data_IF_272307675947
#
_entry.id   IF_272307675947
#
_cell.length_a   1.000
_cell.length_b   1.000
_cell.length_c   1.000
_cell.angle_alpha   90.00
_cell.angle_beta   90.00
_cell.angle_gamma   90.00
#
_symmetry.space_group_name_H-M   'P 1'
#
loop_
_entity.id
_entity.type
_entity.pdbx_description
1 polymer ?
#
# COMPACT_ATOMS: atom_id res chain seq x y z
N UNK A 1 -20.96 9.47 -1.98
CA UNK A 1 -20.76 7.93 -1.75
C UNK A 1 -21.01 7.49 -0.97
N UNK A 2 -22.15 6.51 -1.10
CA UNK A 2 -22.95 5.90 0.14
C UNK A 2 -21.78 4.87 0.30
N UNK A 3 -20.54 4.68 0.55
CA UNK A 3 -19.56 3.49 0.67
C UNK A 3 -20.29 2.82 2.38
N UNK A 4 -21.46 1.61 1.48
CA UNK A 4 -21.70 0.56 2.18
C UNK A 4 -20.82 -0.23 3.09
N UNK A 5 -20.56 -0.33 4.04
CA UNK A 5 -19.13 -0.90 4.90
C UNK A 5 -18.65 -2.38 3.88
N UNK A 6 -17.78 -2.53 4.09
CA UNK A 6 -16.99 -3.43 2.96
C UNK A 6 -16.05 -4.17 3.59
N UNK A 7 -15.88 -5.77 3.97
CA UNK A 7 -14.95 -6.70 4.98
C UNK A 7 -14.21 -7.07 3.82
N UNK A 8 -13.15 -6.93 4.42
CA UNK A 8 -11.70 -7.22 3.66
C UNK A 8 -11.08 -8.52 3.91
N UNK A 9 -11.05 -10.07 3.56
CA UNK A 9 -10.80 -11.12 4.60
C UNK A 9 -9.30 -11.35 3.89
N UNK A 10 -8.58 -11.79 5.21
CA UNK A 10 -7.21 -12.32 4.36
C UNK A 10 -6.46 -13.60 5.73
N UNK A 11 -6.44 -14.53 5.23
CA UNK A 11 -7.01 -15.61 5.90
C UNK A 11 -7.96 -15.45 6.99
N UNK A 12 -7.54 -15.60 8.08
CA UNK A 12 -8.10 -15.37 9.85
C UNK A 12 -8.38 -13.83 10.18
N UNK A 13 -7.48 -12.86 9.68
CA UNK A 13 -7.60 -11.58 9.26
C UNK A 13 -9.10 -11.07 8.81
N UNK A 14 -9.75 -10.43 9.56
CA UNK A 14 -10.94 -9.63 8.95
C UNK A 14 -11.21 -8.07 9.31
N UNK A 15 -10.66 -7.13 8.14
CA UNK A 15 -10.89 -5.64 8.25
C UNK A 15 -12.08 -5.53 7.57
N UNK A 16 -13.10 -4.77 8.67
CA UNK A 16 -14.40 -3.76 8.24
C UNK A 16 -13.53 -2.24 7.99
N UNK A 17 -14.41 -2.05 6.70
CA UNK A 17 -14.14 -0.44 6.10
C UNK A 17 -15.01 0.35 6.62
N UNK A 18 -15.85 1.31 6.86
CA UNK A 18 -16.81 2.13 6.68
C UNK A 18 -16.58 3.49 7.12
N UNK A 19 -17.50 4.22 6.46
CA UNK A 19 -17.68 5.76 5.70
C UNK A 19 -18.25 6.11 7.17
N UNK A 20 -17.69 6.91 8.03
CA UNK A 20 -18.22 7.76 9.27
C UNK A 20 -19.18 8.45 9.11
N UNK A 21 -20.45 9.11 9.01
CA UNK A 21 -21.33 9.89 8.96
C UNK A 21 -22.00 10.26 10.07
N UNK A 22 -22.64 9.31 11.30
CA UNK A 22 -23.01 9.64 12.52
C UNK A 22 -22.93 8.55 13.54
N UNK A 23 -21.86 7.67 12.70
CA UNK A 23 -21.15 6.53 13.46
C UNK A 23 -21.38 5.45 14.00
N UNK A 24 -23.14 5.13 14.16
CA UNK A 24 -23.97 3.54 14.37
C UNK A 24 -23.79 2.97 13.45
N UNK A 25 -23.84 3.28 12.03
CA UNK A 25 -24.06 2.23 10.81
C UNK A 25 -22.74 1.06 10.65
N UNK A 26 -21.55 1.45 11.53
CA UNK A 26 -20.31 0.59 11.17
C UNK A 26 -20.42 0.44 12.39
N UNK A 27 -20.94 0.45 13.44
CA UNK A 27 -20.93 -0.49 14.60
C UNK A 27 -21.96 -1.58 14.89
N UNK A 28 -23.08 -1.24 14.22
CA UNK A 28 -24.27 -2.41 13.86
C UNK A 28 -23.50 -3.76 12.94
N UNK A 29 -23.11 -3.11 11.93
CA UNK A 29 -22.46 -4.34 11.19
C UNK A 29 -20.79 -5.46 11.73
N UNK A 30 -20.37 -4.37 12.86
CA UNK A 30 -19.95 -5.30 13.78
C UNK A 30 -20.33 -6.00 14.65
N UNK A 31 -21.90 -6.06 15.39
CA UNK A 31 -22.18 -6.60 16.08
C UNK A 31 -22.94 -7.81 14.58
N UNK A 32 -23.24 -7.68 13.76
CA UNK A 32 -23.90 -8.47 12.87
C UNK A 32 -22.73 -9.59 12.78
N UNK A 33 -21.92 -8.84 12.52
CA UNK A 33 -20.36 -10.21 12.35
C UNK A 33 -20.14 -10.69 12.95
N UNK A 34 -20.11 -10.25 14.46
CA UNK A 34 -20.21 -11.19 15.88
C UNK A 34 -20.99 -12.67 15.89
N UNK A 35 -22.09 -11.63 15.75
CA UNK A 35 -23.81 -12.98 15.76
C UNK A 35 -23.14 -13.55 14.49
N UNK A 36 -23.13 -13.28 13.52
CA UNK A 36 -22.38 -14.33 12.58
C UNK A 36 -21.38 -15.47 12.70
N UNK A 37 -20.02 -14.26 13.47
CA UNK A 37 -18.81 -15.78 13.80
C UNK A 37 -19.68 -16.80 14.79
N UNK A 38 -20.33 -16.22 15.48
CA UNK A 38 -20.93 -16.71 16.73
C UNK A 38 -22.03 -18.56 16.02
N UNK A 39 -22.38 -17.57 15.32
CA UNK A 39 -23.44 -19.05 14.58
C UNK A 39 -22.74 -19.99 13.70
N UNK A 40 -21.32 -19.65 13.27
CA UNK A 40 -20.48 -20.40 12.30
C UNK A 40 -19.68 -21.08 13.56
N UNK A 41 -19.50 -21.17 14.92
CA UNK A 41 -18.75 -21.37 15.61
C UNK A 41 -17.22 -21.03 15.11
N UNK A 42 -16.96 -19.89 14.68
CA UNK A 42 -16.00 -18.61 15.18
C UNK A 42 -16.20 -17.84 15.86
N UNK A 43 -15.21 -17.65 17.19
CA UNK A 43 -14.81 -17.06 17.95
C UNK A 43 -14.23 -15.92 17.85
N UNK A 44 -14.31 -14.66 18.18
CA UNK A 44 -13.62 -12.96 18.03
C UNK A 44 -12.62 -13.24 19.07
N UNK A 45 -11.04 -13.05 18.55
CA UNK A 45 -10.16 -12.39 19.66
C UNK A 45 -10.46 -10.96 19.67
N UNK A 46 -11.58 -10.49 20.46
CA UNK A 46 -11.23 -8.96 20.66
C UNK A 46 -10.21 -8.27 21.59
N UNK A 47 -9.52 -9.36 21.98
CA UNK A 47 -8.30 -8.72 22.69
C UNK A 47 -7.11 -8.48 21.64
N UNK A 48 -7.20 -9.02 20.13
CA UNK A 48 -6.56 -8.34 19.29
C UNK A 48 -6.77 -7.72 17.75
N UNK A 49 -8.42 -7.74 18.40
CA UNK A 49 -9.12 -6.84 17.33
C UNK A 49 -8.74 -5.45 17.84
N UNK A 50 -8.51 -4.47 17.04
CA UNK A 50 -8.49 -2.51 17.20
C UNK A 50 -8.83 -2.27 16.28
N UNK A 51 -9.57 -0.72 16.81
CA UNK A 51 -10.26 0.38 15.68
C UNK A 51 -9.44 1.13 15.58
N UNK A 52 -9.34 1.54 14.62
CA UNK A 52 -8.89 3.26 13.89
C UNK A 52 -9.31 3.52 13.15
N UNK A 53 -9.38 4.95 13.70
CA UNK A 53 -10.57 6.03 13.20
C UNK A 53 -9.09 7.05 12.14
N UNK A 54 -9.64 7.40 11.10
CA UNK A 54 -8.84 8.01 10.17
C UNK A 54 -10.32 9.29 10.17
N UNK A 55 -10.14 10.55 10.98
CA UNK A 55 -10.97 11.75 10.86
C UNK A 55 -9.67 12.88 10.36
N UNK A 56 -10.03 13.62 9.20
CA UNK A 56 -9.26 14.89 8.72
C UNK A 56 -10.17 16.21 9.20
N UNK A 57 -11.52 16.00 9.62
CA UNK A 57 -11.98 16.88 10.55
C UNK A 57 -11.39 17.59 11.24
N UNK A 58 -11.74 19.73 11.07
CA UNK A 58 -10.91 20.26 12.29
C UNK A 58 -11.48 20.30 13.29
N UNK A 59 -13.09 19.51 13.44
CA UNK A 59 -13.53 19.64 14.95
C UNK A 59 -14.25 17.80 14.28
N UNK A 60 -13.72 16.86 14.78
CA UNK A 60 -13.71 15.59 14.85
C UNK A 60 -15.02 15.00 15.55
N UNK A 61 -15.99 13.73 15.04
CA UNK A 61 -16.82 13.80 16.36
C UNK A 61 -16.45 13.14 16.99
N UNK A 62 -17.23 12.83 18.37
CA UNK A 62 -16.87 12.47 19.54
C UNK A 62 -17.33 11.35 19.35
N UNK A 63 -16.92 10.21 19.63
CA UNK A 63 -17.14 8.90 19.41
C UNK A 63 -16.86 7.95 20.52
N UNK A 64 -18.07 7.13 20.83
CA UNK A 64 -18.22 6.03 21.92
C UNK A 64 -17.15 5.10 21.86
N UNK A 65 -16.24 4.30 22.55
CA UNK A 65 -15.63 3.78 22.46
C UNK A 65 -16.40 2.30 21.63
N UNK A 66 -15.55 1.56 20.41
CA UNK A 66 -16.50 0.36 20.31
C UNK A 66 -16.52 -0.79 21.08
N UNK A 67 -17.80 -1.47 21.86
CA UNK A 67 -17.65 -2.91 22.36
C UNK A 67 -18.06 -3.42 21.06
N UNK A 68 -17.61 -4.90 21.37
CA UNK A 68 -17.87 -6.03 20.87
C UNK A 68 -18.35 -7.62 22.12
N UNK A 69 -19.07 -8.26 21.99
CA UNK A 69 -19.55 -9.01 23.25
C UNK A 69 -19.11 -8.42 24.74
N UNK A 70 -19.41 -6.95 24.86
CA UNK A 70 -19.05 -6.58 26.24
C UNK A 70 -17.93 -6.29 26.38
N UNK A 71 -16.90 -6.60 25.70
CA UNK A 71 -15.63 -6.38 25.49
C UNK A 71 -14.87 -4.56 24.55
N UNK A 72 -14.71 -4.17 25.35
CA UNK A 72 -14.26 -2.66 24.68
C UNK A 72 -12.96 -3.07 23.74
N UNK A 73 -13.27 -2.23 22.76
CA UNK A 73 -12.20 -2.17 21.81
C UNK A 73 -11.22 -1.36 22.02
N UNK A 74 -9.56 -1.57 21.78
CA UNK A 74 -8.91 -0.42 21.52
C UNK A 74 -8.65 0.02 20.26
N UNK A 75 -8.69 1.45 20.48
CA UNK A 75 -8.49 2.40 19.27
C UNK A 75 -7.11 2.88 19.57
N UNK A 76 -6.50 2.66 18.05
CA UNK A 76 -5.05 2.63 17.87
C UNK A 76 -4.80 3.64 17.14
N UNK A 77 -3.38 4.45 17.02
CA UNK A 77 -3.34 5.28 16.07
C UNK A 77 -2.41 4.90 14.80
N UNK A 78 -1.64 3.52 15.14
CA UNK A 78 -0.71 2.49 14.10
C UNK A 78 -1.44 1.78 14.16
N UNK A 79 -1.35 0.44 12.59
CA UNK A 79 -1.64 -0.20 12.22
C UNK A 79 -0.75 -1.28 11.63
N UNK A 80 -0.43 -2.58 11.94
CA UNK A 80 0.27 -3.35 11.23
C UNK A 80 -0.55 -4.13 10.39
N UNK A 81 -0.96 -3.82 8.59
CA UNK A 81 -1.65 -4.59 7.58
C UNK A 81 -1.19 -5.22 6.62
N UNK A 82 -0.97 -6.21 6.42
CA UNK A 82 -0.26 -6.82 5.08
C UNK A 82 1.35 -6.53 4.91
N UNK A 83 1.87 -6.80 6.19
CA UNK A 83 3.19 -6.20 6.25
C UNK A 83 3.56 -4.55 6.15
N UNK A 84 2.43 -3.95 6.02
CA UNK A 84 2.64 -2.63 5.87
C UNK A 84 1.99 -1.55 7.23
N UNK A 85 2.69 -0.70 7.62
CA UNK A 85 2.02 0.02 9.02
C UNK A 85 1.79 1.45 8.50
N UNK A 86 0.17 1.20 8.38
CA UNK A 86 -0.69 2.38 8.42
C UNK A 86 -0.88 3.52 9.81
N UNK A 87 -0.91 4.64 9.71
CA UNK A 87 -0.93 5.86 10.36
C UNK A 87 -2.23 5.89 10.43
N UNK A 88 -2.96 6.58 11.53
CA UNK A 88 -4.47 7.31 11.45
C UNK A 88 -4.13 8.49 10.43
N UNK A 89 -3.03 9.47 10.41
CA UNK A 89 -3.09 10.27 9.67
C UNK A 89 -2.67 10.16 8.41
N UNK A 90 -2.64 8.73 8.27
CA UNK A 90 -2.33 8.02 6.27
C UNK A 90 -0.86 8.87 5.95
N UNK A 91 0.02 9.54 7.62
CA UNK A 91 1.60 9.50 7.16
C UNK A 91 2.00 7.99 6.95
N UNK A 92 3.59 7.97 5.95
CA UNK A 92 4.02 6.73 5.67
C UNK A 92 5.23 6.69 6.79
N UNK A 93 5.73 7.36 7.40
CA UNK A 93 6.96 8.16 8.04
C UNK A 93 6.92 6.64 9.19
N UNK A 94 6.37 6.76 9.89
CA UNK A 94 6.53 4.92 10.71
C UNK A 94 6.53 3.41 9.93
N UNK A 95 6.30 3.57 8.82
CA UNK A 95 5.91 2.44 7.82
C UNK A 95 7.81 2.52 7.44
N UNK A 96 8.13 3.67 6.66
CA UNK A 96 9.39 3.95 6.18
C UNK A 96 10.53 3.66 7.32
N UNK A 97 9.98 4.18 8.42
CA UNK A 97 10.93 4.26 9.96
C UNK A 97 11.26 2.55 9.65
N UNK A 98 9.71 1.92 9.57
CA UNK A 98 10.52 0.14 10.30
C UNK A 98 11.03 -0.14 8.96
N UNK A 99 11.11 -0.03 8.02
CA UNK A 99 11.83 -0.23 6.99
C UNK A 99 13.24 0.12 6.72
N UNK A 100 13.84 1.43 7.21
CA UNK A 100 15.18 1.57 7.04
C UNK A 100 15.78 1.04 8.32
N UNK A 101 14.77 0.98 9.20
CA UNK A 101 15.93 0.75 10.46
C UNK A 101 15.78 -0.26 10.94
N UNK A 102 14.59 -1.44 11.04
CA UNK A 102 14.82 -2.85 10.80
C UNK A 102 15.42 -3.67 9.65
N UNK A 103 14.53 -3.47 8.69
CA UNK A 103 14.90 -4.17 7.52
C UNK A 103 16.16 -3.76 6.59
N UNK A 104 16.43 -2.67 6.00
CA UNK A 104 17.60 -2.25 5.72
C UNK A 104 18.68 -2.45 6.11
N UNK A 105 19.23 -1.97 7.27
CA UNK A 105 20.44 -1.83 7.40
C UNK A 105 20.73 -3.14 8.24
N UNK A 106 20.28 -4.22 8.69
CA UNK A 106 20.73 -5.65 8.91
C UNK A 106 21.64 -5.89 7.92
N UNK A 107 19.98 -5.85 6.65
CA UNK A 107 20.79 -6.77 5.05
C UNK A 107 21.95 -5.83 4.73
N UNK A 108 22.12 -4.40 4.95
CA UNK A 108 23.00 -3.94 4.23
C UNK A 108 24.31 -4.14 4.48
N UNK A 109 24.09 -4.85 5.85
CA UNK A 109 25.59 -5.39 7.05
C UNK A 109 25.74 -6.37 6.28
N UNK A 110 25.07 -7.42 5.83
CA UNK A 110 25.09 -8.66 5.36
C UNK A 110 26.14 -8.60 4.26
N UNK A 111 25.22 -7.44 3.23
CA UNK A 111 26.26 -7.19 1.47
C UNK A 111 27.24 -6.76 1.83
N UNK A 112 28.12 -6.06 3.18
CA UNK A 112 28.64 -5.60 2.98
C UNK A 112 29.90 -6.92 3.59
N UNK A 113 29.32 -8.12 4.74
CA UNK A 113 30.24 -9.08 4.76
C UNK A 113 30.97 -9.80 3.54
N UNK A 114 29.18 -10.31 2.92
CA UNK A 114 29.38 -11.03 1.59
C UNK A 114 30.51 -10.50 1.09
N UNK A 115 30.67 -8.83 0.47
CA UNK A 115 31.84 -8.41 -0.14
C UNK A 115 32.82 -8.32 0.52
N UNK A 116 33.38 -8.45 1.51
CA UNK A 116 34.51 -8.79 2.23
C UNK A 116 35.00 -10.58 2.41
N UNK A 117 33.95 -11.13 1.67
CA UNK A 117 34.27 -12.53 0.97
C UNK A 117 34.66 -12.78 -0.11
N UNK A 118 35.23 -11.31 -0.66
CA UNK A 118 35.46 -11.44 -2.26
C UNK A 118 33.88 -12.24 -3.49
N UNK A 119 33.12 -12.19 -2.94
CA UNK A 119 31.95 -12.34 -3.85
C UNK A 119 31.60 -11.93 -4.73
N UNK A 120 31.91 -12.28 -6.22
CA UNK A 120 31.37 -12.08 -7.51
C UNK A 120 30.15 -10.78 -7.10
N UNK A 121 30.59 -9.69 -8.18
CA UNK A 121 29.46 -8.78 -8.06
C UNK A 121 28.05 -9.53 -8.49
N UNK A 122 28.15 -9.88 -9.54
CA UNK A 122 26.78 -10.59 -9.89
C UNK A 122 25.91 -11.13 -8.93
N UNK A 123 26.84 -12.12 -7.80
CA UNK A 123 26.15 -12.45 -6.89
C UNK A 123 25.93 -11.88 -5.57
N UNK A 124 26.70 -10.76 -5.70
CA UNK A 124 25.98 -9.52 -4.71
C UNK A 124 24.81 -8.43 -4.96
N UNK A 125 24.76 -8.84 -6.17
CA UNK A 125 23.82 -7.93 -7.17
C UNK A 125 22.63 -9.01 -6.56
N UNK A 126 22.43 -10.04 -7.35
CA UNK A 126 21.76 -11.17 -6.88
C UNK A 126 20.97 -11.01 -5.49
N UNK A 127 22.29 -11.04 -4.37
CA UNK A 127 21.75 -10.34 -3.02
C UNK A 127 20.78 -9.79 -2.68
N UNK A 128 21.35 -8.25 -3.36
CA UNK A 128 20.84 -7.05 -3.29
C UNK A 128 19.38 -7.18 -3.47
N UNK A 129 19.32 -7.79 -4.76
CA UNK A 129 17.64 -7.56 -5.85
C UNK A 129 16.80 -8.72 -4.62
N UNK A 130 17.47 -9.35 -4.40
CA UNK A 130 16.90 -10.70 -3.32
C UNK A 130 16.30 -10.38 -2.15
N UNK A 131 16.98 -9.69 -1.32
CA UNK A 131 17.27 -9.44 -0.15
C UNK A 131 16.71 -7.86 0.52
N UNK A 132 17.11 -7.24 -0.14
CA UNK A 132 17.44 -5.70 0.04
C UNK A 132 16.24 -4.91 -1.24
N UNK A 133 16.02 -5.09 -1.99
CA UNK A 133 15.14 -4.74 -2.93
C UNK A 133 13.76 -5.47 -2.86
N UNK A 134 13.78 -6.76 -1.95
CA UNK A 134 12.14 -6.82 -2.32
C UNK A 134 11.48 -6.43 -1.26
N UNK A 135 12.29 -6.05 0.28
CA UNK A 135 11.72 -5.45 1.32
C UNK A 135 11.96 -3.92 0.46
N UNK A 136 12.49 -3.23 0.08
CA UNK A 136 12.00 -1.94 -0.01
C UNK A 136 11.11 -1.62 -1.14
N UNK A 137 10.69 -2.70 -1.79
CA UNK A 137 9.46 -2.61 -3.12
C UNK A 137 8.46 -3.84 -2.56
N UNK A 138 8.04 -4.09 -1.27
CA UNK A 138 7.13 -4.68 -0.64
C UNK A 138 6.15 -3.32 -0.42
N UNK A 139 4.74 -3.83 -0.93
CA UNK A 139 3.30 -2.90 -1.43
C UNK A 139 4.25 -1.33 -1.57
N UNK A 140 5.31 -1.42 -2.05
CA UNK A 140 6.13 0.09 -2.47
C UNK A 140 4.44 0.89 -3.57
N UNK A 141 4.14 0.11 -4.18
CA UNK A 141 2.43 0.52 -4.89
C UNK A 141 2.04 1.55 -3.73
N UNK A 142 1.57 1.01 -2.62
CA UNK A 142 0.34 1.61 -1.67
C UNK A 142 1.13 3.15 -1.18
N UNK A 143 2.50 3.18 -0.95
CA UNK A 143 2.70 4.28 0.00
C UNK A 143 3.57 4.92 -0.48
N UNK A 144 4.76 4.65 -1.64
CA UNK A 144 5.91 5.75 -1.70
C UNK A 144 5.18 6.58 -2.76
N UNK A 145 4.52 6.89 -3.51
CA UNK A 145 2.87 8.36 -3.93
C UNK A 145 3.15 8.81 -2.93
N UNK A 146 2.77 8.95 -1.87
CA UNK A 146 2.20 9.42 -1.07
C UNK A 146 3.52 9.75 0.31
N UNK A 147 4.42 9.44 0.16
CA UNK A 147 5.72 9.57 0.82
C UNK A 147 6.16 10.84 0.93
N UNK A 148 7.02 11.62 2.01
CA UNK A 148 7.39 12.70 2.10
C UNK A 148 9.01 12.72 1.33
N UNK A 149 9.21 13.58 0.50
CA UNK A 149 10.36 14.25 -0.45
C UNK A 149 11.71 13.06 0.52
N UNK A 150 11.70 13.70 2.17
CA UNK A 150 12.33 13.74 2.80
C UNK A 150 13.01 12.15 3.22
N UNK A 151 12.13 11.31 3.01
CA UNK A 151 11.85 9.62 3.69
C UNK A 151 12.10 9.19 1.90
N UNK A 152 11.69 9.49 0.88
CA UNK A 152 12.06 9.01 -0.23
C UNK A 152 13.61 9.25 -0.53
N UNK A 153 14.39 10.05 -0.49
CA UNK A 153 15.57 10.51 0.30
C UNK A 153 16.36 9.66 0.84
N UNK A 154 15.66 9.20 2.33
CA UNK A 154 16.47 8.22 3.28
C UNK A 154 16.12 6.81 2.25
N UNK A 155 15.42 6.68 1.54
CA UNK A 155 15.31 5.36 1.03
C UNK A 155 16.27 5.00 0.13
N UNK A 156 16.46 6.21 -0.79
CA UNK A 156 17.07 6.33 -1.77
C UNK A 156 18.70 6.33 -1.60
N UNK A 157 19.29 6.74 -0.03
CA UNK A 157 20.46 6.20 0.36
C UNK A 157 20.78 5.18 0.60
N UNK A 158 19.73 3.78 1.11
CA UNK A 158 20.14 2.83 0.78
C UNK A 158 20.32 2.06 -0.43
N UNK A 159 20.08 2.32 -1.08
CA UNK A 159 20.23 2.18 -2.70
C UNK A 159 21.70 2.36 -2.88
N UNK A 160 21.46 3.85 -2.73
CA UNK A 160 23.45 4.00 -3.10
C UNK A 160 24.23 3.68 -2.48
N UNK A 161 23.92 3.15 -0.79
CA UNK A 161 24.96 2.76 -0.16
C UNK A 161 25.40 1.13 -0.72
N UNK A 162 24.25 0.44 -1.39
CA UNK A 162 24.15 -0.85 -1.87
C UNK A 162 25.12 -0.83 -3.35
N UNK A 163 24.56 -0.14 -3.99
CA UNK A 163 25.80 0.45 -4.73
C UNK A 163 26.91 0.51 -5.03
N UNK A 164 27.16 1.33 -3.87
CA UNK A 164 28.44 1.91 -3.40
C UNK A 164 29.25 0.32 -3.10
N UNK A 165 28.96 -0.64 -2.40
CA UNK A 165 29.43 -1.52 -1.89
C UNK A 165 29.68 -2.74 -2.93
N UNK A 166 29.06 -2.73 -3.84
CA UNK A 166 28.43 -3.78 -5.11
C UNK A 166 29.61 -3.52 -6.17
N UNK A 167 29.76 -2.09 -6.39
CA UNK A 167 30.78 -1.49 -7.80
C UNK A 167 29.61 -1.48 -8.67
N UNK A 168 28.42 -1.40 -8.71
CA UNK A 168 27.67 -1.04 -10.53
C UNK A 168 26.44 -0.70 -9.99
N UNK A 169 26.23 0.14 -10.85
CA UNK A 169 24.58 0.90 -10.88
C UNK A 169 23.90 0.13 -10.33
N UNK A 170 22.78 0.59 -9.62
CA UNK A 170 21.44 -0.08 -9.39
C UNK A 170 20.46 0.82 -9.72
N UNK A 171 19.00 0.11 -10.05
CA UNK A 171 18.13 1.25 -10.30
C UNK A 171 17.39 2.15 -9.40
N UNK A 172 17.36 3.39 -9.59
CA UNK A 172 16.56 4.17 -8.73
C UNK A 172 15.00 3.78 -8.08
N UNK A 173 15.14 4.00 -7.03
CA UNK A 173 13.75 3.40 -6.34
C UNK A 173 12.43 4.18 -6.83
N UNK A 174 12.28 5.54 -7.33
CA UNK A 174 11.37 6.16 -8.72
C UNK A 174 10.91 5.05 -9.71
N UNK A 175 11.83 4.82 -10.34
CA UNK A 175 12.14 3.91 -11.51
C UNK A 175 11.48 2.25 -10.98
N UNK A 176 11.56 1.81 -10.15
CA UNK A 176 11.53 0.50 -9.68
C UNK A 176 9.91 1.06 -9.19
N UNK A 177 9.42 1.95 -8.21
CA UNK A 177 8.24 2.29 -7.80
C UNK A 177 7.42 2.77 -9.45
N UNK A 178 7.45 3.24 -10.58
CA UNK A 178 7.18 3.38 -11.57
C UNK A 178 6.65 2.18 -12.42
N UNK A 179 7.71 1.29 -12.93
CA UNK A 179 7.68 -0.22 -13.13
C UNK A 179 6.49 -1.16 -12.36
N UNK A 180 6.72 -0.95 -11.34
CA UNK A 180 5.78 -1.83 -10.35
C UNK A 180 4.09 -1.48 -10.47
N UNK A 181 4.19 0.11 -9.90
CA UNK A 181 2.66 0.55 -10.77
C UNK A 181 2.55 0.61 -11.89
N UNK A 182 3.28 0.89 -13.00
CA UNK A 182 2.74 0.31 -14.51
C UNK A 182 2.30 -1.10 -14.65
N UNK A 183 3.17 -1.96 -14.35
CA UNK A 183 2.72 -3.62 -14.08
C UNK A 183 1.35 -3.43 -13.36
N UNK A 184 1.17 -3.08 -12.09
CA UNK A 184 -0.17 -3.14 -11.26
C UNK A 184 -1.47 -2.74 -12.16
N UNK A 185 -1.37 -1.69 -12.86
CA UNK A 185 -1.90 -0.83 -13.44
C UNK A 185 -3.01 -1.69 -14.41
N UNK A 186 -1.72 -2.28 -15.17
CA UNK A 186 -2.06 -3.23 -16.28
C UNK A 186 -2.47 -4.45 -16.43
N UNK A 187 -2.20 -5.08 -15.12
CA UNK A 187 -2.75 -6.38 -14.26
C UNK A 187 -4.67 -6.16 -14.15
N UNK A 188 -4.85 -4.88 -13.32
CA UNK A 188 -6.08 -4.61 -13.15
C UNK A 188 -6.86 -4.41 -14.75
N UNK A 189 -6.59 -3.72 -15.37
CA UNK A 189 -6.74 -3.30 -16.82
C UNK A 189 -7.19 -4.55 -17.73
N UNK A 190 -6.54 -5.32 -17.44
CA UNK A 190 -6.64 -6.53 -18.20
C UNK A 190 -7.30 -7.83 -17.53
N UNK A 191 -7.96 -7.25 -16.29
CA UNK A 191 -8.63 -8.12 -15.58
C UNK A 191 -10.14 -7.35 -15.41
N UNK A 192 -10.83 -7.57 -15.79
CA UNK A 192 -12.37 -7.38 -15.67
C UNK A 192 -13.32 -7.82 -14.64
N UNK A 193 -12.70 -8.60 -13.72
CA UNK A 193 -12.91 -9.22 -12.76
C UNK A 193 -12.36 -8.27 -11.26
N UNK A 194 -11.07 -7.61 -11.42
CA UNK A 194 -10.83 -7.35 -10.34
C UNK A 194 -11.72 -5.77 -10.33
N UNK A 195 -11.59 -6.12 -8.83
CA UNK A 195 -12.48 -4.92 -8.19
C UNK A 195 -12.03 -3.54 -8.11
N UNK A 196 -11.10 -3.54 -8.87
CA UNK A 196 -10.30 -2.04 -8.78
C UNK A 196 -10.52 -1.26 -10.35
N UNK A 197 -10.86 -2.45 -11.52
CA UNK A 197 -11.28 -2.41 -12.73
C UNK A 197 -11.66 -1.10 -13.35
N UNK A 198 -12.93 -0.69 -12.79
CA UNK A 198 -13.71 0.30 -12.76
C UNK A 198 -12.94 1.74 -12.69
N UNK A 199 -12.03 1.50 -12.03
CA UNK A 199 -11.45 2.71 -11.93
C UNK A 199 -10.60 2.97 -13.12
N UNK A 200 -10.61 2.12 -13.95
CA UNK A 200 -9.45 2.54 -14.78
C UNK A 200 -10.28 2.65 -16.59
N UNK A 201 -11.39 3.21 -16.22
CA UNK A 201 -11.94 3.83 -17.65
C UNK A 201 -11.41 4.71 -18.46
N UNK A 202 -11.26 4.81 -19.52
CA UNK A 202 -10.98 5.08 -20.57
C UNK A 202 -11.55 6.99 -21.01
N UNK A 203 -10.83 8.27 -20.97
CA UNK A 203 -11.67 8.84 -21.36
C UNK A 203 -12.47 9.33 -22.64
N UNK A 204 -13.50 10.02 -22.98
CA UNK A 204 -14.12 9.68 -24.10
C UNK A 204 -13.10 9.71 -25.76
N UNK A 205 -11.89 10.86 -25.42
CA UNK A 205 -10.88 10.41 -26.31
C UNK A 205 -10.19 9.34 -26.91
N UNK A 206 -9.92 8.14 -25.68
CA UNK A 206 -9.42 7.02 -25.79
C UNK A 206 -8.32 7.30 -25.69
N UNK A 207 -7.52 8.42 -25.27
CA UNK A 207 -6.03 8.98 -25.07
C UNK A 207 -5.89 8.53 -23.59
N UNK A 208 -6.42 8.66 -22.64
CA UNK A 208 -6.18 8.38 -21.02
C UNK A 208 -6.78 7.63 -20.26
N UNK A 209 -6.59 7.40 -19.34
CA UNK A 209 -7.38 6.85 -18.14
C UNK A 209 -8.00 8.29 -17.44
N UNK A 210 -9.35 8.19 -17.03
CA UNK A 210 -10.37 9.56 -16.23
C UNK A 210 -9.36 9.24 -15.25
N UNK A 211 -8.78 10.70 -14.86
CA UNK A 211 -8.55 10.69 -13.44
C UNK A 211 -9.85 10.98 -12.46
N UNK A 212 -9.55 10.43 -11.24
CA UNK A 212 -11.33 10.80 -10.31
C UNK A 212 -10.94 12.02 -9.99
N UNK A 213 -12.43 12.61 -9.83
CA UNK A 213 -12.50 14.41 -9.80
C UNK A 213 -12.07 14.31 -8.30
N UNK A 214 -11.01 14.85 -7.93
CA UNK A 214 -10.53 15.59 -6.50
C UNK A 214 -10.04 16.58 -6.13
N UNK A 215 -10.44 17.40 -4.90
CA UNK A 215 -10.50 18.28 -4.20
C UNK A 215 -9.08 18.73 -3.96
N UNK A 216 -8.05 17.70 -3.64
CA UNK A 216 -6.85 17.38 -2.88
C UNK A 216 -5.99 16.65 -3.57
N UNK A 217 -5.05 17.42 -3.81
CA UNK A 217 -3.27 16.72 -3.87
C UNK A 217 -3.14 15.80 -3.99
N UNK A 218 -3.81 15.02 -1.96
CA UNK A 218 -3.42 13.91 -1.39
C UNK A 218 -4.30 13.05 -1.97
N UNK A 219 -5.68 13.26 -2.35
CA UNK A 219 -6.10 12.32 -2.99
C UNK A 219 -5.94 12.05 -4.56
N UNK A 220 -5.48 12.82 -5.01
CA UNK A 220 -4.68 12.85 -6.70
C UNK A 220 -3.49 11.86 -6.62
N UNK A 221 -2.78 12.13 -5.42
CA UNK A 221 -1.42 10.78 -5.28
C UNK A 221 -1.68 9.83 -4.41
N UNK A 222 -2.76 9.50 -4.00
CA UNK A 222 -3.17 8.31 -3.69
C UNK A 222 -3.75 7.44 -4.24
N UNK A 223 -4.60 7.65 -5.77
CA UNK A 223 -4.88 6.96 -6.99
C UNK A 223 -3.58 6.86 -7.80
N UNK A 224 -3.37 5.45 -8.45
CA UNK A 224 -2.95 5.37 -9.59
C UNK A 224 -1.93 6.55 -10.48
N UNK A 225 -1.69 6.77 -11.09
CA UNK A 225 -0.81 8.04 -11.75
C UNK A 225 -1.62 7.86 -12.75
N UNK A 226 -2.17 8.68 -13.78
CA UNK A 226 -3.27 8.48 -14.94
C UNK A 226 -2.53 8.29 -16.22
N UNK A 227 -1.72 6.85 -16.70
CA UNK A 227 -0.97 6.75 -17.82
C UNK A 227 -1.76 6.53 -19.05
N UNK A 228 -1.39 6.65 -20.14
CA UNK A 228 -1.45 6.13 -21.53
C UNK A 228 -2.12 4.79 -21.27
N UNK A 229 -3.27 4.34 -22.00
CA UNK A 229 -3.55 3.10 -22.12
C UNK A 229 -2.49 2.06 -23.24
N UNK A 230 -1.87 0.98 -22.70
CA UNK A 230 -0.75 0.48 -23.39
C UNK A 230 -1.26 0.42 -24.98
N UNK A 231 -1.48 0.67 -25.57
CA UNK A 231 -2.00 1.19 -27.17
C UNK A 231 -0.66 1.22 -28.03
N UNK A 232 0.08 2.19 -26.98
CA UNK A 232 1.61 2.86 -27.44
C UNK A 232 2.79 1.62 -27.61
N UNK A 233 2.46 0.53 -27.24
CA UNK A 233 3.25 -0.94 -27.12
C UNK A 233 3.08 -1.97 -28.36
N UNK A 234 1.51 -2.02 -28.48
CA UNK A 234 1.11 -2.75 -29.80
C UNK A 234 1.42 -1.61 -31.35
N UNK A 235 3.04 -2.27 -32.11
CA UNK A 235 2.78 -2.34 -33.09
C UNK A 235 1.92 -2.71 -34.36
N UNK A 236 0.72 -1.89 -34.44
CA UNK A 236 0.45 -2.21 -35.61
C UNK A 236 0.30 -0.64 -36.44
N UNK A 237 0.90 -1.25 -37.64
CA UNK A 237 1.34 -0.67 -38.94
C UNK A 237 -0.24 0.44 -39.30
N UNK A 238 0.33 1.59 -39.84
CA UNK A 238 -0.67 2.58 -40.33
C UNK A 238 -1.35 2.32 -41.50
N UNK A 239 -2.57 1.86 -41.16
CA UNK A 239 -3.39 1.93 -42.04
C UNK A 239 -3.58 3.37 -42.98
N UNK A 240 -2.88 3.32 -44.51
CA UNK A 240 -3.24 4.27 -45.29
C UNK A 240 -4.28 4.44 -45.89
N UNK A 241 -5.27 5.71 -45.43
CA UNK A 241 -6.37 5.78 -46.69
C UNK A 241 -6.41 4.93 -47.80
#
# INVERSE_FOLDING_TARGET
>A
MNINPHPMKFADNTTLISLIQDGEEYRQEVKELAVWCRHNNLELNTLRTVEMIVDFRRNPLALSPLSILDSTVVTVETFKFLGSVISQDLKWDTHINSIVKTNAQQRLYFLRQLRKFNLSQELLKQFYSAVIESVLCTTITVWFGSAAKSDIRRLQRIVWTAETIIGCPLPVLKELYSSLVSKRAQKITLDPSHPSHHLFELSPSGQCYRAPNTRTIRHKNSSPPPGNPPYEQLNVPPIVQ
#
